data_IF_181905786889
#
_entry.id   IF_181905786889
#
_cell.length_a   1.000
_cell.length_b   1.000
_cell.length_c   1.000
_cell.angle_alpha   90.00
_cell.angle_beta   90.00
_cell.angle_gamma   90.00
#
_symmetry.space_group_name_H-M   'P 1'
#
loop_
_entity.id
_entity.type
_entity.pdbx_description
1 polymer ?
2 non-polymer ?
3 water ?
#
# COMPACT_ATOMS: atom_id res chain seq x y z
N UNK A 2 -9.83 18.34 -1.69
CA UNK A 2 -10.75 17.31 -2.26
C UNK A 2 -10.12 15.91 -2.30
N UNK A 3 -8.87 15.80 -2.73
CA UNK A 3 -8.13 14.53 -2.67
C UNK A 3 -7.97 14.13 -1.21
N UNK A 4 -8.41 12.91 -0.84
CA UNK A 4 -8.22 12.46 0.54
C UNK A 4 -6.76 12.61 0.95
N UNK A 5 -6.53 13.31 2.05
CA UNK A 5 -5.19 13.67 2.48
C UNK A 5 -5.01 13.37 3.95
N UNK A 6 -3.88 12.76 4.27
CA UNK A 6 -3.64 12.23 5.61
C UNK A 6 -2.23 12.54 6.06
N UNK A 7 -2.06 12.66 7.37
CA UNK A 7 -0.75 12.88 7.92
C UNK A 7 -0.58 14.30 8.36
N UNK A 8 -0.14 14.44 9.60
CA UNK A 8 0.22 15.73 10.13
C UNK A 8 1.45 16.24 9.39
N UNK A 9 1.29 17.36 8.67
CA UNK A 9 2.44 18.00 8.04
C UNK A 9 2.99 19.13 8.93
N UNK A 10 4.31 19.29 8.89
CA UNK A 10 4.99 20.30 9.69
C UNK A 10 5.21 21.55 8.84
N UNK A 11 4.67 22.68 9.30
CA UNK A 11 4.80 23.96 8.61
C UNK A 11 6.25 24.45 8.53
N UNK A 12 7.10 23.89 9.39
CA UNK A 12 8.52 24.24 9.45
C UNK A 12 9.33 23.65 8.29
N UNK A 13 9.10 22.38 7.99
CA UNK A 13 9.91 21.62 7.03
C UNK A 13 9.45 21.78 5.58
N UNK A 14 10.37 21.58 4.63
CA UNK A 14 10.00 21.48 3.22
C UNK A 14 9.84 20.01 2.79
N UNK A 15 8.69 19.70 2.21
CA UNK A 15 8.37 18.34 1.81
C UNK A 15 8.84 18.02 0.41
N UNK A 16 9.50 16.88 0.27
CA UNK A 16 9.86 16.32 -1.02
C UNK A 16 8.71 15.47 -1.53
N UNK A 17 8.51 15.45 -2.84
CA UNK A 17 7.45 14.65 -3.44
C UNK A 17 7.99 13.29 -3.90
N UNK A 18 7.35 12.21 -3.47
CA UNK A 18 7.60 10.89 -4.06
C UNK A 18 6.28 10.20 -4.29
N UNK A 19 6.13 9.55 -5.43
CA UNK A 19 4.88 8.93 -5.79
C UNK A 19 4.89 7.47 -5.34
N UNK A 20 3.72 6.95 -4.98
CA UNK A 20 3.62 5.56 -4.54
C UNK A 20 2.38 4.86 -5.09
N UNK A 21 2.47 3.53 -5.18
CA UNK A 21 1.36 2.71 -5.65
C UNK A 21 1.17 1.52 -4.72
N UNK A 22 -0.08 1.23 -4.37
CA UNK A 22 -0.42 0.14 -3.46
C UNK A 22 -1.59 -0.63 -4.02
N UNK A 23 -1.72 -1.88 -3.59
CA UNK A 23 -2.74 -2.75 -4.11
C UNK A 23 -3.34 -3.63 -3.01
N UNK A 24 -4.65 -3.81 -3.06
CA UNK A 24 -5.33 -4.75 -2.18
C UNK A 24 -5.23 -6.14 -2.81
N UNK A 25 -4.67 -7.07 -2.05
CA UNK A 25 -4.46 -8.45 -2.48
C UNK A 25 -5.30 -9.29 -1.54
N UNK A 26 -6.39 -9.83 -2.07
CA UNK A 26 -7.31 -10.54 -1.20
C UNK A 26 -7.46 -12.02 -1.50
N UNK A 27 -7.86 -12.75 -0.45
CA UNK A 27 -8.17 -14.15 -0.51
C UNK A 27 -9.68 -14.26 -0.29
N UNK A 28 -10.48 -14.15 -1.37
CA UNK A 28 -11.94 -14.13 -1.26
C UNK A 28 -12.51 -15.35 -0.53
N UNK A 29 -11.91 -16.52 -0.72
CA UNK A 29 -12.45 -17.75 -0.14
C UNK A 29 -12.63 -17.72 1.37
N UNK A 30 -11.69 -17.11 2.09
CA UNK A 30 -11.86 -17.02 3.53
C UNK A 30 -11.98 -15.58 4.00
N UNK A 31 -12.28 -14.68 3.06
CA UNK A 31 -12.44 -13.26 3.33
C UNK A 31 -11.26 -12.65 4.11
N UNK A 32 -10.05 -12.87 3.62
CA UNK A 32 -8.90 -12.21 4.20
C UNK A 32 -8.16 -11.41 3.12
N UNK A 33 -7.25 -10.56 3.59
CA UNK A 33 -6.35 -9.82 2.71
C UNK A 33 -5.01 -9.72 3.41
N UNK A 34 -3.96 -9.49 2.64
CA UNK A 34 -2.62 -9.53 3.20
C UNK A 34 -2.07 -8.12 3.45
N UNK A 35 -1.42 -7.98 4.60
CA UNK A 35 -0.72 -6.77 4.98
C UNK A 35 0.76 -7.08 5.17
N UNK A 36 1.60 -6.09 4.88
CA UNK A 36 3.05 -6.21 5.05
C UNK A 36 3.40 -5.42 6.30
N UNK A 37 4.00 -6.08 7.28
CA UNK A 37 4.37 -5.41 8.52
C UNK A 37 5.88 -5.16 8.54
N UNK A 38 6.27 -3.90 8.61
CA UNK A 38 7.70 -3.50 8.66
C UNK A 38 8.38 -3.97 9.95
N UNK A 39 9.74 -4.01 9.96
CA UNK A 39 10.44 -4.37 11.20
C UNK A 39 10.03 -3.48 12.38
N UNK A 40 9.78 -2.20 12.12
CA UNK A 40 9.33 -1.26 13.17
C UNK A 40 7.91 -1.53 13.71
N UNK A 41 7.17 -2.42 13.04
CA UNK A 41 5.88 -2.84 13.53
C UNK A 41 4.70 -2.25 12.77
N UNK A 42 4.95 -1.27 11.91
CA UNK A 42 3.89 -0.62 11.13
C UNK A 42 3.35 -1.52 10.02
N UNK A 43 2.02 -1.56 9.89
CA UNK A 43 1.36 -2.33 8.85
C UNK A 43 1.03 -1.49 7.63
N UNK A 44 1.26 -2.06 6.45
CA UNK A 44 0.99 -1.40 5.18
C UNK A 44 0.30 -2.33 4.19
N UNK A 45 -0.46 -1.75 3.27
CA UNK A 45 -0.86 -2.48 2.07
C UNK A 45 0.37 -2.82 1.25
N UNK A 46 0.30 -3.91 0.46
CA UNK A 46 1.37 -4.24 -0.48
C UNK A 46 1.55 -3.09 -1.48
N UNK A 47 2.79 -2.79 -1.82
CA UNK A 47 3.09 -1.70 -2.74
C UNK A 47 4.20 -0.84 -2.19
N UNK A 48 4.41 0.33 -2.80
CA UNK A 48 5.45 1.21 -2.33
C UNK A 48 5.79 2.31 -3.29
N UNK A 49 6.90 2.98 -3.01
CA UNK A 49 7.32 4.13 -3.79
C UNK A 49 7.75 3.72 -5.18
N UNK A 50 7.30 4.51 -6.15
CA UNK A 50 7.63 4.29 -7.55
C UNK A 50 9.08 4.73 -7.76
N UNK A 51 9.87 3.90 -8.46
CA UNK A 51 11.31 4.14 -8.65
C UNK A 51 11.65 4.34 -10.12
N UNK A 52 12.80 4.96 -10.38
CA UNK A 52 13.33 5.12 -11.74
C UNK A 52 12.30 5.71 -12.69
N UNK A 53 12.07 5.01 -13.83
CA UNK A 53 11.08 5.46 -14.80
C UNK A 53 9.82 4.58 -14.81
N UNK A 54 9.60 3.84 -13.71
CA UNK A 54 8.44 2.96 -13.57
C UNK A 54 7.10 3.67 -13.69
N UNK A 55 6.13 3.00 -14.30
CA UNK A 55 4.73 3.38 -14.15
C UNK A 55 4.22 2.94 -12.77
N UNK A 56 3.06 3.46 -12.37
CA UNK A 56 2.43 3.03 -11.12
C UNK A 56 2.24 1.50 -11.08
N UNK A 57 1.76 0.94 -12.19
CA UNK A 57 1.52 -0.50 -12.27
C UNK A 57 2.82 -1.31 -12.20
N UNK A 58 3.89 -0.82 -12.83
CA UNK A 58 5.20 -1.48 -12.77
C UNK A 58 5.78 -1.51 -11.35
N UNK A 59 5.58 -0.43 -10.60
CA UNK A 59 5.98 -0.40 -9.19
C UNK A 59 5.23 -1.45 -8.37
N UNK A 60 3.94 -1.60 -8.66
CA UNK A 60 3.14 -2.64 -7.99
C UNK A 60 3.68 -4.04 -8.32
N UNK A 61 3.94 -4.30 -9.60
CA UNK A 61 4.42 -5.61 -10.01
C UNK A 61 5.74 -5.96 -9.31
N UNK A 62 6.64 -4.99 -9.21
CA UNK A 62 7.92 -5.20 -8.53
C UNK A 62 7.72 -5.45 -7.03
N UNK A 63 6.89 -4.63 -6.38
CA UNK A 63 6.68 -4.72 -4.94
C UNK A 63 6.03 -6.01 -4.48
N UNK A 64 4.99 -6.46 -5.18
CA UNK A 64 4.30 -7.68 -4.74
C UNK A 64 5.17 -8.93 -4.96
N UNK A 65 6.07 -8.89 -5.94
CA UNK A 65 7.05 -9.96 -6.07
C UNK A 65 8.02 -9.95 -4.89
N UNK A 66 8.64 -8.80 -4.65
CA UNK A 66 9.60 -8.62 -3.55
C UNK A 66 8.97 -8.91 -2.18
N UNK A 67 7.79 -8.36 -1.91
CA UNK A 67 7.16 -8.49 -0.58
C UNK A 67 6.36 -9.78 -0.37
N UNK A 68 5.67 -10.24 -1.41
CA UNK A 68 4.69 -11.32 -1.24
C UNK A 68 5.05 -12.62 -1.97
N UNK A 69 5.95 -12.51 -2.94
CA UNK A 69 6.33 -13.65 -3.77
C UNK A 69 5.28 -13.97 -4.83
N UNK A 70 4.48 -12.97 -5.21
CA UNK A 70 3.33 -13.19 -6.09
C UNK A 70 3.41 -12.37 -7.38
N UNK A 71 2.66 -12.81 -8.39
CA UNK A 71 2.29 -11.95 -9.51
C UNK A 71 0.85 -11.49 -9.25
N UNK A 72 0.46 -10.36 -9.82
CA UNK A 72 -0.93 -9.91 -9.73
C UNK A 72 -1.49 -9.53 -11.09
N UNK A 73 -2.79 -9.76 -11.26
CA UNK A 73 -3.53 -9.17 -12.37
C UNK A 73 -4.17 -7.93 -11.79
N UNK A 74 -3.65 -6.76 -12.14
CA UNK A 74 -4.15 -5.53 -11.55
C UNK A 74 -5.53 -5.23 -12.12
N UNK A 75 -6.49 -5.05 -11.23
CA UNK A 75 -7.84 -4.71 -11.63
C UNK A 75 -8.15 -3.25 -11.39
N UNK A 76 -9.19 -3.02 -10.60
CA UNK A 76 -9.79 -1.71 -10.42
C UNK A 76 -8.86 -0.67 -9.80
N UNK A 77 -8.92 0.56 -10.33
CA UNK A 77 -8.22 1.70 -9.76
C UNK A 77 -9.15 2.42 -8.78
N UNK A 78 -8.83 2.33 -7.49
CA UNK A 78 -9.65 2.91 -6.42
C UNK A 78 -9.54 4.42 -6.36
N UNK A 79 -8.38 4.96 -6.72
CA UNK A 79 -8.17 6.39 -6.70
C UNK A 79 -6.95 6.81 -5.92
N UNK A 80 -6.79 8.12 -5.76
CA UNK A 80 -5.63 8.71 -5.11
C UNK A 80 -5.94 9.11 -3.67
N UNK A 81 -5.04 8.76 -2.76
CA UNK A 81 -5.05 9.33 -1.42
C UNK A 81 -3.63 9.73 -1.09
N UNK A 82 -3.48 10.92 -0.53
CA UNK A 82 -2.15 11.49 -0.26
C UNK A 82 -1.75 11.36 1.19
N UNK A 83 -0.46 11.19 1.42
CA UNK A 83 0.07 11.06 2.77
C UNK A 83 1.26 11.99 2.99
N UNK A 84 1.25 12.73 4.09
CA UNK A 84 2.41 13.50 4.52
C UNK A 84 3.10 12.76 5.66
N UNK A 85 4.40 12.54 5.53
CA UNK A 85 5.15 11.84 6.56
C UNK A 85 6.62 12.25 6.62
N UNK A 86 7.30 11.82 7.67
CA UNK A 86 8.73 12.01 7.83
C UNK A 86 9.41 10.65 7.84
N UNK A 87 10.39 10.47 6.96
CA UNK A 87 11.19 9.25 6.93
C UNK A 87 12.41 9.42 7.84
N UNK A 88 12.46 8.63 8.92
CA UNK A 88 13.56 8.70 9.88
C UNK A 88 14.91 8.30 9.29
N UNK A 89 14.93 7.21 8.51
CA UNK A 89 16.19 6.73 7.93
C UNK A 89 16.69 7.63 6.79
N UNK A 90 15.76 8.15 5.98
CA UNK A 90 16.08 9.13 4.95
C UNK A 90 16.42 10.51 5.53
N UNK A 91 15.97 10.75 6.76
CA UNK A 91 16.01 12.09 7.40
C UNK A 91 15.38 13.15 6.50
N UNK A 92 14.23 12.82 5.90
CA UNK A 92 13.58 13.67 4.90
C UNK A 92 12.06 13.65 5.08
N UNK A 93 11.44 14.83 4.99
CA UNK A 93 9.99 14.96 4.99
C UNK A 93 9.43 14.68 3.59
N UNK A 94 8.41 13.83 3.52
CA UNK A 94 7.81 13.46 2.24
C UNK A 94 6.33 13.76 2.10
N UNK A 95 5.99 14.36 0.97
CA UNK A 95 4.64 14.38 0.45
C UNK A 95 4.50 13.19 -0.50
N UNK A 96 3.49 12.36 -0.23
CA UNK A 96 3.37 11.06 -0.85
C UNK A 96 2.02 10.86 -1.53
N UNK A 97 1.85 11.33 -2.77
CA UNK A 97 0.67 10.90 -3.52
C UNK A 97 0.65 9.39 -3.75
N UNK A 98 -0.40 8.73 -3.28
CA UNK A 98 -0.54 7.28 -3.42
C UNK A 98 -1.65 6.91 -4.37
N UNK A 99 -1.41 5.91 -5.21
CA UNK A 99 -2.39 5.45 -6.19
C UNK A 99 -2.76 4.02 -5.83
N UNK A 100 -4.05 3.81 -5.56
CA UNK A 100 -4.54 2.59 -4.94
C UNK A 100 -5.35 1.74 -5.90
N UNK A 101 -5.03 0.44 -5.91
CA UNK A 101 -5.60 -0.50 -6.86
C UNK A 101 -6.11 -1.75 -6.15
N UNK A 102 -6.85 -2.58 -6.88
CA UNK A 102 -7.30 -3.88 -6.40
C UNK A 102 -6.71 -4.92 -7.35
N UNK A 103 -6.17 -6.01 -6.80
CA UNK A 103 -5.78 -7.15 -7.62
C UNK A 103 -7.04 -7.96 -7.96
N UNK A 104 -7.28 -8.19 -9.24
CA UNK A 104 -8.40 -9.05 -9.64
C UNK A 104 -8.10 -10.49 -9.26
N UNK A 105 -6.88 -10.89 -9.56
CA UNK A 105 -6.42 -12.21 -9.23
C UNK A 105 -4.91 -12.14 -9.00
N UNK A 106 -4.35 -13.20 -8.44
CA UNK A 106 -2.91 -13.25 -8.20
C UNK A 106 -2.46 -14.69 -8.09
N UNK A 107 -1.16 -14.89 -8.14
CA UNK A 107 -0.58 -16.21 -8.14
C UNK A 107 0.67 -16.23 -7.29
N UNK A 108 0.80 -17.27 -6.48
CA UNK A 108 1.99 -17.46 -5.67
C UNK A 108 3.07 -18.08 -6.55
N UNK A 109 4.20 -17.38 -6.64
CA UNK A 109 5.31 -17.79 -7.51
C UNK A 109 6.56 -18.22 -6.75
N UNK A 110 6.84 -17.59 -5.61
CA UNK A 110 8.02 -17.91 -4.81
C UNK A 110 7.83 -17.45 -3.36
N UNK A 111 8.89 -17.60 -2.56
CA UNK A 111 9.00 -16.91 -1.26
C UNK A 111 9.36 -15.43 -1.51
N UNK A 112 9.02 -14.52 -0.56
CA UNK A 112 9.35 -13.09 -0.71
C UNK A 112 10.86 -12.82 -0.76
N UNK A 113 11.26 -11.84 -1.56
CA UNK A 113 12.67 -11.50 -1.75
C UNK A 113 13.23 -10.74 -0.54
N UNK A 115 12.98 -10.32 2.90
CA UNK A 115 12.23 -11.00 3.97
C UNK A 115 12.47 -10.41 5.37
N UNK A 116 12.60 -9.08 5.44
CA UNK A 116 12.66 -8.37 6.72
C UNK A 116 11.25 -8.10 7.26
N UNK A 117 10.31 -7.88 6.34
CA UNK A 117 8.90 -7.72 6.71
C UNK A 117 8.27 -9.05 7.10
N UNK A 118 7.11 -9.01 7.75
CA UNK A 118 6.29 -10.20 7.95
C UNK A 118 4.92 -10.00 7.28
N UNK A 119 4.31 -11.10 6.84
CA UNK A 119 3.03 -11.04 6.14
C UNK A 119 1.91 -11.49 7.08
N UNK A 120 0.76 -10.83 6.98
CA UNK A 120 -0.39 -11.14 7.83
C UNK A 120 -1.64 -11.15 6.97
N UNK A 121 -2.32 -12.29 6.94
CA UNK A 121 -3.61 -12.39 6.28
C UNK A 121 -4.68 -12.15 7.33
N UNK A 122 -5.47 -11.09 7.15
CA UNK A 122 -6.44 -10.66 8.15
C UNK A 122 -7.79 -10.31 7.51
N UNK A 123 -8.85 -10.26 8.31
CA UNK A 123 -10.13 -9.73 7.83
C UNK A 123 -9.94 -8.29 7.36
N UNK A 124 -10.65 -7.87 6.29
CA UNK A 124 -10.56 -6.44 5.88
C UNK A 124 -10.83 -5.43 7.01
N UNK A 125 -11.81 -5.72 7.86
CA UNK A 125 -12.17 -4.81 8.94
C UNK A 125 -11.03 -4.77 9.97
N UNK A 126 -10.30 -5.88 10.08
CA UNK A 126 -9.13 -5.96 10.95
C UNK A 126 -7.95 -5.20 10.34
N UNK A 127 -7.77 -5.32 9.03
CA UNK A 127 -6.78 -4.48 8.33
C UNK A 127 -6.98 -2.98 8.62
N UNK A 128 -8.23 -2.51 8.53
CA UNK A 128 -8.55 -1.10 8.82
C UNK A 128 -8.03 -0.71 10.22
N UNK A 129 -8.19 -1.61 11.19
CA UNK A 129 -7.71 -1.37 12.57
C UNK A 129 -6.18 -1.46 12.74
N UNK A 130 -5.52 -2.19 11.85
CA UNK A 130 -4.08 -2.41 11.95
C UNK A 130 -3.24 -1.42 11.16
N UNK A 131 -3.79 -0.90 10.06
CA UNK A 131 -2.99 -0.10 9.12
C UNK A 131 -2.44 1.18 9.72
N UNK A 132 -1.17 1.45 9.42
CA UNK A 132 -0.51 2.63 9.95
C UNK A 132 -1.16 3.89 9.40
N UNK A 133 -1.43 3.90 8.10
CA UNK A 133 -1.76 5.13 7.37
C UNK A 133 -3.22 5.32 7.07
N UNK A 134 -3.70 6.54 7.28
CA UNK A 134 -5.06 6.92 6.89
C UNK A 134 -5.34 6.71 5.41
N UNK A 135 -4.34 6.92 4.56
CA UNK A 135 -4.50 6.70 3.12
C UNK A 135 -4.79 5.22 2.79
N UNK A 136 -4.12 4.32 3.51
CA UNK A 136 -4.34 2.89 3.37
C UNK A 136 -5.70 2.44 3.89
N UNK A 137 -6.10 2.96 5.06
CA UNK A 137 -7.43 2.68 5.61
C UNK A 137 -8.50 3.14 4.64
N UNK A 138 -8.29 4.33 4.06
CA UNK A 138 -9.22 4.89 3.10
C UNK A 138 -9.43 3.92 1.93
N UNK A 139 -8.34 3.33 1.45
CA UNK A 139 -8.39 2.42 0.30
C UNK A 139 -9.20 1.16 0.61
N UNK A 140 -8.97 0.58 1.79
CA UNK A 140 -9.69 -0.63 2.19
C UNK A 140 -11.19 -0.34 2.36
N UNK A 141 -11.51 0.79 2.99
CA UNK A 141 -12.91 1.14 3.18
C UNK A 141 -13.61 1.37 1.84
N UNK A 142 -12.90 1.98 0.88
CA UNK A 142 -13.48 2.19 -0.45
C UNK A 142 -13.74 0.86 -1.16
N UNK A 143 -12.76 -0.04 -1.08
CA UNK A 143 -12.87 -1.38 -1.68
C UNK A 143 -14.02 -2.18 -1.06
N UNK A 144 -14.17 -2.07 0.26
CA UNK A 144 -15.28 -2.73 0.97
C UNK A 144 -16.65 -2.25 0.49
N UNK A 145 -16.73 -0.97 0.14
CA UNK A 145 -17.99 -0.38 -0.37
C UNK A 145 -18.22 -0.58 -1.87
N UNK A 146 -17.22 -1.10 -2.58
CA UNK A 146 -17.33 -1.25 -4.03
C UNK A 146 -17.83 -2.64 -4.39
N UNK A 147 -19.08 -2.72 -4.81
CA UNK A 147 -19.71 -3.97 -5.19
C UNK A 147 -19.57 -4.21 -6.70
N UNK A 148 -19.86 -5.43 -7.12
CA UNK A 148 -19.82 -5.78 -8.54
C UNK A 148 -20.69 -4.83 -9.36
X LIG B 1 -4.87 4.68 -13.81
X LIG B 1 -4.98 6.11 -13.70
X LIG B 1 -4.33 6.56 -12.39
X LIG B 1 -3.22 7.41 -12.65
X LIG B 1 -2.53 9.68 -13.10
X LIG B 1 -3.49 8.78 -12.34
X LIG B 1 -1.57 10.22 -12.19
X LIG B 1 0.50 11.38 -11.82
X LIG B 1 -0.61 11.07 -12.81
X LIG B 1 1.33 10.23 -11.64
X LIG B 1 3.52 9.32 -11.10
X LIG B 1 2.68 10.58 -11.32
X LIG B 1 3.34 8.40 -12.17
X LIG B 1 5.04 7.61 -13.71
X LIG B 1 4.47 7.53 -12.30
X LIG B 1 4.05 7.22 -14.68
#
# INVERSE_FOLDING_TARGET
MKTPTFGKREETLTYQTRYAAYIIVSKPENNTMVLVQAPNGAYFLPGGEIEGTETKEEAIHREVLEELGISVEIGCYLGEADEYFYSNHRQTAYYNPGYFYVANTWRQLSEPLERTNTLHWVAPEEAVRLLKRGSHRWAVEKWLAAAS
1PE OH2 C12 C22 OH3 C13 C23 OH4 C14 C24 OH5 C15 C25 OH6 C16 C26 OH7
#
